data_IF_525779278800
#
_entry.id   IF_525779278800
#
_cell.length_a   1.000
_cell.length_b   1.000
_cell.length_c   1.000
_cell.angle_alpha   90.00
_cell.angle_beta   90.00
_cell.angle_gamma   90.00
#
_symmetry.space_group_name_H-M   'P 1'
#
loop_
_entity.id
_entity.type
_entity.pdbx_description
1 polymer ?
#
# COMPACT_ATOMS: atom_id res chain seq x y z
N UNK A 1 27.22 1.48 -5.84
CA UNK A 1 25.97 1.57 -4.69
C UNK A 1 24.73 0.84 -5.16
N UNK A 2 24.23 -0.41 -4.37
CA UNK A 2 22.97 -0.27 -4.64
C UNK A 2 21.87 0.44 -3.14
N UNK A 3 20.83 0.75 -4.28
CA UNK A 3 20.24 1.38 -3.67
C UNK A 3 19.05 0.39 -2.58
N UNK A 4 19.56 0.36 -1.01
CA UNK A 4 18.61 -0.45 0.33
C UNK A 4 17.12 0.20 0.55
N UNK A 5 16.11 -0.32 0.00
CA UNK A 5 15.40 -0.07 0.47
C UNK A 5 14.54 -0.92 1.74
N UNK A 6 14.24 -0.12 2.46
CA UNK A 6 13.47 -1.05 3.66
C UNK A 6 12.23 -0.51 3.56
N UNK A 7 11.39 -1.95 3.16
CA UNK A 7 9.89 -2.04 3.32
C UNK A 7 9.23 -2.26 4.41
N UNK A 8 8.31 -1.36 5.55
CA UNK A 8 7.81 -1.89 6.57
C UNK A 8 6.48 -2.67 6.02
N UNK A 9 5.89 -3.23 6.57
CA UNK A 9 4.49 -3.80 6.39
C UNK A 9 3.59 -3.85 7.81
N UNK A 10 2.67 -3.47 8.04
CA UNK A 10 1.97 -3.82 9.54
C UNK A 10 0.77 -4.33 8.50
N UNK A 11 0.68 -5.56 8.66
CA UNK A 11 -0.71 -6.34 8.59
C UNK A 11 -1.13 -6.68 9.25
N UNK A 12 -2.77 -6.14 9.36
CA UNK A 12 -4.12 -6.13 9.74
C UNK A 12 -4.73 -7.42 9.50
N UNK A 13 -5.90 -7.79 10.11
CA UNK A 13 -7.03 -8.65 9.59
C UNK A 13 -7.72 -7.83 8.25
N UNK A 14 -8.14 -7.02 8.48
CA UNK A 14 -9.00 -6.17 7.40
C UNK A 14 -8.31 -4.41 6.94
N UNK A 15 -6.82 -4.60 7.25
CA UNK A 15 -6.11 -3.28 6.65
C UNK A 15 -4.76 -3.67 6.75
N UNK A 16 -4.11 -2.67 5.75
CA UNK A 16 -2.87 -2.93 5.12
C UNK A 16 -1.69 -1.95 5.33
N UNK A 17 -1.14 -1.52 6.22
CA UNK A 17 -0.24 -0.45 5.87
C UNK A 17 1.32 -0.40 6.20
N UNK A 18 1.72 0.20 4.84
CA UNK A 18 2.94 -0.35 3.94
C UNK A 18 3.80 1.51 4.12
N UNK A 19 5.07 1.09 4.42
CA UNK A 19 6.17 2.50 3.65
C UNK A 19 7.47 1.95 3.66
N UNK A 20 8.07 2.69 2.32
CA UNK A 20 9.33 2.39 1.72
C UNK A 20 10.18 3.56 2.40
N UNK A 21 11.47 2.96 3.11
CA UNK A 21 12.32 3.93 3.76
C UNK A 21 13.24 3.37 3.37
N UNK A 22 13.88 4.84 2.88
CA UNK A 22 15.41 4.46 2.12
C UNK A 22 16.16 4.46 3.48
N UNK A 23 16.87 3.34 3.20
CA UNK A 23 18.58 2.65 4.77
C UNK A 23 19.55 4.15 4.73
N UNK A 24 19.72 4.68 3.49
CA UNK A 24 20.80 5.91 3.98
C UNK A 24 20.30 6.82 4.35
N UNK A 25 19.65 7.56 4.32
CA UNK A 25 18.72 8.76 5.23
C UNK A 25 17.67 8.34 6.11
N UNK A 26 16.99 7.29 6.03
CA UNK A 26 15.80 6.95 6.85
C UNK A 26 14.81 7.77 6.51
N UNK A 27 14.61 8.35 5.15
CA UNK A 27 13.28 8.98 4.69
C UNK A 27 12.28 7.91 4.05
N UNK A 28 10.85 8.58 4.32
CA UNK A 28 9.78 7.75 3.88
C UNK A 28 9.55 7.96 2.24
N UNK A 29 10.00 7.43 1.30
CA UNK A 29 9.87 7.63 0.27
C UNK A 29 8.48 7.02 -0.40
N UNK A 30 7.51 6.53 0.23
CA UNK A 30 5.97 5.66 -0.22
C UNK A 30 5.31 5.70 1.24
N UNK A 31 4.46 6.02 1.15
CA UNK A 31 3.27 5.23 2.27
C UNK A 31 2.41 4.91 1.63
N UNK A 32 1.36 3.24 1.98
CA UNK A 32 0.71 2.97 1.65
C UNK A 32 -0.30 2.59 2.64
N UNK A 33 -1.64 2.71 2.28
CA UNK A 33 -2.71 2.30 3.62
C UNK A 33 -3.97 1.69 2.90
N UNK A 34 -4.38 0.45 3.45
CA UNK A 34 -5.34 -0.42 2.46
C UNK A 34 -5.93 -0.82 3.72
N UNK A 35 -7.43 -0.58 3.23
CA UNK A 35 -8.14 -0.23 4.45
C UNK A 35 -9.56 -1.08 3.94
N UNK A 36 -10.32 -1.62 4.71
CA UNK A 36 -11.87 -2.51 4.66
C UNK A 36 -11.24 -3.34 3.51
N UNK A 37 -10.42 -3.94 3.50
CA UNK A 37 -9.75 -5.42 2.73
C UNK A 37 -10.64 -6.79 3.07
N UNK A 38 -11.45 -7.02 2.23
CA UNK A 38 -12.51 -7.81 2.07
C UNK A 38 -14.20 -7.34 1.83
N UNK A 39 -13.77 -6.29 2.01
CA UNK A 39 -15.09 -5.60 1.64
C UNK A 39 -15.55 -4.75 0.22
N UNK A 40 -16.44 -4.68 -0.56
CA UNK A 40 -16.86 -4.23 -1.86
C UNK A 40 -16.26 -2.61 -1.81
N UNK A 41 -16.23 -2.09 -0.97
CA UNK A 41 -15.79 -0.83 -0.25
C UNK A 41 -14.66 -0.67 -0.04
N UNK A 42 -13.72 -1.38 -0.44
CA UNK A 42 -12.20 -1.52 -0.03
C UNK A 42 -11.09 -0.79 -0.54
N UNK A 43 -10.45 0.11 0.21
CA UNK A 43 -10.11 1.76 -0.06
C UNK A 43 -8.00 1.68 0.01
N UNK A 44 -7.89 2.19 -1.02
CA UNK A 44 -6.07 2.02 -1.03
C UNK A 44 -5.92 3.39 -1.08
N UNK A 45 -5.15 3.82 -0.22
CA UNK A 45 -4.10 5.55 -0.10
C UNK A 45 -2.90 5.12 0.03
N UNK A 46 -2.34 5.65 -1.58
CA UNK A 46 -1.22 5.54 -1.79
C UNK A 46 -0.21 7.11 -1.92
N UNK A 47 0.83 7.34 -1.00
CA UNK A 47 1.23 8.61 -1.10
C UNK A 47 2.75 8.85 -1.17
N UNK A 48 3.10 9.01 -2.23
CA UNK A 48 4.39 9.16 -2.90
C UNK A 48 5.39 10.16 -2.39
N UNK A 49 6.49 10.34 -2.31
CA UNK A 49 7.34 11.45 -2.07
C UNK A 49 8.11 12.02 -3.08
N UNK A 50 8.15 11.05 -4.45
CA UNK A 50 8.52 11.85 -5.64
C UNK A 50 7.50 12.74 -6.22
N UNK A 51 8.10 13.88 -6.39
CA UNK A 51 7.93 15.15 -7.25
C UNK A 51 6.35 14.66 -7.85
N UNK A 52 5.16 16.09 -6.81
CA UNK A 52 4.22 16.53 -7.51
C UNK A 52 3.28 15.66 -8.99
N UNK A 53 2.44 14.26 -8.69
CA UNK A 53 2.42 13.91 -9.65
C UNK A 53 1.79 13.05 -9.09
N UNK A 54 0.20 13.85 -9.10
CA UNK A 54 -1.26 13.30 -9.11
C UNK A 54 -1.89 12.21 -8.01
N UNK A 55 -2.79 12.70 -7.04
CA UNK A 55 -4.02 12.19 -6.31
C UNK A 55 -4.27 11.03 -7.53
N UNK A 56 -4.60 9.94 -8.29
CA UNK A 56 -5.07 9.24 -8.98
C UNK A 56 -5.72 8.11 -7.90
N UNK A 57 -7.02 8.82 -7.70
CA UNK A 57 -8.02 7.61 -6.98
C UNK A 57 -7.88 6.61 -7.81
N UNK A 58 -7.53 5.22 -7.53
CA UNK A 58 -7.33 4.17 -8.15
C UNK A 58 -8.50 3.18 -7.87
N UNK A 59 -8.80 3.28 -9.15
CA UNK A 59 -10.57 2.46 -9.41
C UNK A 59 -10.03 1.13 -8.40
N UNK A 60 -11.54 0.63 -7.73
CA UNK A 60 -11.92 -0.65 -6.79
C UNK A 60 -11.38 -1.57 -8.08
N UNK A 61 -10.32 -2.44 -7.38
CA UNK A 61 -9.70 -3.77 -7.98
C UNK A 61 -10.90 -4.83 -7.54
N UNK A 62 -11.29 -5.40 -8.17
CA UNK A 62 -12.68 -7.12 -8.32
C UNK A 62 -11.84 -7.28 -7.11
N UNK A 63 -12.03 -7.65 -5.91
CA UNK A 63 -12.02 -8.69 -4.67
C UNK A 63 -12.61 -9.47 -5.63
N UNK A 64 -11.66 -10.49 -6.56
CA UNK A 64 -12.68 -11.90 -6.58
C UNK A 64 -12.72 -12.53 -5.38
N UNK A 65 -13.57 -13.03 -5.03
CA UNK A 65 -13.95 -13.89 -4.04
C UNK A 65 -13.10 -15.23 -3.99
N UNK A 66 -12.41 -15.36 -3.01
CA UNK A 66 -11.79 -16.60 -2.76
C UNK A 66 -12.83 -18.08 -2.76
N UNK A 67 -12.45 -18.29 -4.13
CA UNK A 67 -13.30 -19.91 -4.33
C UNK A 67 -13.50 -20.76 -2.61
N UNK A 68 -14.56 -20.50 -2.60
CA UNK A 68 -15.01 -21.50 -1.81
C UNK A 68 -14.09 -22.98 -2.38
N UNK A 69 -13.50 -23.78 -1.44
CA UNK A 69 -12.96 -24.94 -1.57
C UNK A 69 -14.03 -25.97 -1.34
N UNK A 70 -14.48 -27.37 -2.21
CA UNK A 70 -15.42 -28.06 -1.90
C UNK A 70 -15.20 -28.78 -1.05
#
# INVERSE_FOLDING_TARGET
MSQKLILVLNCGSSSLKGAVLDNGSGEVLLSCLAEKLNLPDALHHIQSKRRKTQSRSVRTFPTTPARSKP
#
